data_IF_579254082019
#
_entry.id   IF_579254082019
#
_cell.length_a   1.000
_cell.length_b   1.000
_cell.length_c   1.000
_cell.angle_alpha   90.00
_cell.angle_beta   90.00
_cell.angle_gamma   90.00
#
_symmetry.space_group_name_H-M   'P 1'
#
loop_
_entity.id
_entity.type
_entity.pdbx_description
1 polymer ?
#
# COMPACT_ATOMS: atom_id res chain seq x y z
N UNK A 1 -1.39 2.36 41.29
CA UNK A 1 -0.35 2.97 40.69
C UNK A 1 -0.98 2.71 39.13
N UNK A 2 -2.25 2.60 38.57
CA UNK A 2 -3.01 3.28 37.81
C UNK A 2 -3.05 4.87 37.48
N UNK A 3 -3.33 5.38 38.91
CA UNK A 3 -3.18 6.96 38.91
C UNK A 3 -2.38 8.14 38.73
N UNK A 4 -0.91 7.36 38.61
CA UNK A 4 0.38 7.95 38.72
C UNK A 4 0.42 8.42 37.22
N UNK A 5 0.09 7.35 36.44
CA UNK A 5 0.22 6.34 35.08
C UNK A 5 -1.14 7.92 34.12
N UNK A 6 -1.92 7.89 35.14
CA UNK A 6 -2.56 9.15 33.94
C UNK A 6 -1.86 10.10 34.21
N UNK A 7 -1.18 10.68 35.10
CA UNK A 7 -0.15 12.09 35.02
C UNK A 7 0.81 12.40 33.85
N UNK A 8 1.46 11.23 34.00
CA UNK A 8 2.53 10.89 33.24
C UNK A 8 2.05 11.36 31.81
N UNK A 9 0.38 11.07 31.58
CA UNK A 9 0.18 10.75 30.10
C UNK A 9 -0.68 12.40 29.99
N UNK A 10 -0.82 13.33 31.00
CA UNK A 10 -1.11 14.42 30.93
C UNK A 10 -0.25 15.58 30.58
N UNK A 11 1.11 14.84 30.69
CA UNK A 11 2.14 15.52 30.40
C UNK A 11 2.67 16.06 28.77
N UNK A 12 1.95 15.10 27.95
CA UNK A 12 2.11 14.69 26.65
C UNK A 12 0.81 15.53 25.87
N UNK A 13 1.35 16.06 25.09
CA UNK A 13 0.34 17.27 24.28
C UNK A 13 -0.54 16.44 23.40
N UNK A 14 -1.74 16.27 22.79
CA UNK A 14 -2.30 15.71 21.86
C UNK A 14 -1.91 14.94 20.79
N UNK A 15 -0.52 15.56 20.32
CA UNK A 15 0.07 15.68 19.21
C UNK A 15 1.07 14.15 19.33
N UNK A 16 1.23 14.28 20.52
CA UNK A 16 2.37 13.30 21.07
C UNK A 16 1.71 11.83 21.36
N UNK A 17 0.37 11.69 21.95
CA UNK A 17 -0.67 10.49 22.11
C UNK A 17 -0.50 9.83 20.64
N UNK A 18 -0.80 10.97 19.30
CA UNK A 18 -1.20 9.99 18.33
C UNK A 18 0.00 10.28 18.43
N UNK A 19 1.28 10.43 17.97
CA UNK A 19 2.79 9.86 17.89
C UNK A 19 3.14 8.33 18.06
N UNK A 20 2.79 8.72 19.63
CA UNK A 20 2.87 7.46 20.41
C UNK A 20 1.46 6.00 20.34
N UNK A 21 0.60 6.39 19.67
CA UNK A 21 0.02 5.58 19.37
C UNK A 21 0.15 5.22 17.88
N UNK A 22 0.70 5.86 16.69
CA UNK A 22 0.68 5.82 15.69
C UNK A 22 2.64 4.41 15.38
N UNK A 23 3.61 5.30 15.99
CA UNK A 23 4.50 4.41 16.37
C UNK A 23 3.96 3.05 17.37
N UNK A 24 3.83 2.15 16.86
CA UNK A 24 3.70 0.89 18.00
C UNK A 24 4.33 0.85 18.73
N UNK A 25 4.86 1.42 19.68
CA UNK A 25 5.74 1.39 21.23
C UNK A 25 5.29 1.10 21.93
N UNK A 26 4.72 -0.42 21.98
CA UNK A 26 4.36 -1.21 23.24
C UNK A 26 5.47 -1.01 23.95
N UNK A 27 4.60 -0.52 25.19
CA UNK A 27 5.40 -0.33 26.57
C UNK A 27 5.16 -1.68 27.04
N UNK A 28 5.80 -2.87 26.54
CA UNK A 28 6.89 -3.74 26.89
C UNK A 28 7.31 -3.32 28.64
N UNK A 29 6.94 -3.78 29.90
CA UNK A 29 8.24 -3.57 31.07
C UNK A 29 8.73 -4.74 30.62
N UNK A 30 9.31 -5.53 30.75
CA UNK A 30 10.37 -6.75 30.43
C UNK A 30 10.71 -7.48 31.78
N UNK A 31 10.57 -6.73 32.72
CA UNK A 31 10.74 -7.51 34.12
C UNK A 31 12.14 -6.95 34.37
N UNK A 32 12.96 -6.24 33.66
CA UNK A 32 14.43 -6.00 34.32
C UNK A 32 14.61 -4.43 34.74
N UNK A 33 13.32 -3.64 35.01
CA UNK A 33 13.48 -2.33 35.78
C UNK A 33 13.95 -0.92 34.98
N UNK A 34 13.65 -1.37 33.62
CA UNK A 34 13.70 -0.31 32.31
C UNK A 34 12.13 0.58 32.34
N UNK A 35 11.86 1.65 32.38
CA UNK A 35 10.75 2.50 32.30
C UNK A 35 9.93 1.86 30.77
N UNK A 36 10.64 1.71 29.53
CA UNK A 36 10.29 1.73 28.65
C UNK A 36 11.25 0.74 27.76
N UNK A 37 11.01 0.32 26.41
CA UNK A 37 11.50 -0.99 25.51
C UNK A 37 10.95 -0.16 24.14
N UNK A 38 11.93 -0.24 23.25
CA UNK A 38 11.74 0.22 21.86
C UNK A 38 12.23 -0.63 21.21
N UNK A 39 12.00 -1.65 19.97
CA UNK A 39 12.15 -2.56 18.68
C UNK A 39 12.11 -2.35 17.45
N UNK A 40 12.68 -2.53 16.67
CA UNK A 40 12.80 -2.11 15.00
C UNK A 40 14.55 -2.44 14.70
N UNK A 41 14.14 -1.58 13.35
CA UNK A 41 15.35 -1.43 12.78
C UNK A 41 16.27 0.08 12.39
N UNK A 42 17.11 0.31 12.32
CA UNK A 42 17.75 1.43 12.57
C UNK A 42 17.89 1.86 10.87
N UNK A 43 17.06 2.95 10.33
CA UNK A 43 16.96 3.46 9.62
C UNK A 43 18.17 4.86 9.03
N UNK A 44 18.94 5.09 10.49
CA UNK A 44 19.71 6.12 10.08
C UNK A 44 20.66 6.21 11.26
N UNK A 45 21.71 6.66 10.87
CA UNK A 45 22.43 6.68 12.69
C UNK A 45 23.27 8.20 12.42
N UNK A 46 23.60 9.27 13.11
CA UNK A 46 24.68 10.14 13.37
C UNK A 46 24.88 9.93 14.85
N UNK A 47 26.47 9.48 14.47
CA UNK A 47 27.47 9.31 15.01
C UNK A 47 27.81 10.60 15.57
N UNK A 48 28.31 11.20 17.12
CA UNK A 48 28.95 12.61 17.26
C UNK A 48 30.01 12.14 18.55
N UNK A 49 30.55 13.00 19.06
CA UNK A 49 31.69 12.70 20.08
C UNK A 49 31.40 12.46 21.70
N UNK A 50 29.63 12.62 22.09
CA UNK A 50 29.76 12.24 23.30
C UNK A 50 28.11 11.99 23.25
N UNK A 51 27.42 11.89 21.97
CA UNK A 51 26.06 11.32 21.21
C UNK A 51 25.67 10.57 20.11
N UNK A 52 25.35 9.75 20.43
CA UNK A 52 24.48 9.03 19.07
C UNK A 52 23.29 9.29 19.03
N UNK A 53 22.76 9.45 17.43
CA UNK A 53 21.14 9.36 17.58
C UNK A 53 20.88 8.63 16.34
N UNK A 54 20.08 7.70 16.92
CA UNK A 54 19.87 6.65 16.00
C UNK A 54 18.44 6.49 16.05
N UNK A 55 18.01 6.61 14.57
CA UNK A 55 16.40 6.81 13.85
C UNK A 55 15.98 5.40 13.59
N UNK A 56 15.04 4.59 14.18
CA UNK A 56 14.33 3.48 14.53
C UNK A 56 12.99 3.46 14.44
N UNK A 57 12.39 2.26 13.30
CA UNK A 57 11.77 2.25 12.99
C UNK A 57 11.49 0.72 12.83
N UNK A 58 9.70 0.63 13.17
CA UNK A 58 9.20 -1.12 12.86
C UNK A 58 8.51 -0.96 11.57
N UNK A 59 8.42 -0.21 10.79
CA UNK A 59 7.36 -0.51 9.74
C UNK A 59 6.43 0.06 10.04
N UNK A 60 5.41 0.18 11.33
CA UNK A 60 4.50 0.67 11.41
C UNK A 60 3.45 2.19 11.12
N UNK A 61 4.39 2.95 11.02
CA UNK A 61 3.96 4.31 11.02
C UNK A 61 5.46 5.05 10.48
N UNK A 62 4.85 6.59 10.92
CA UNK A 62 6.04 7.61 10.22
C UNK A 62 5.40 8.64 11.46
N UNK A 63 6.63 9.46 11.97
CA UNK A 63 7.89 9.46 11.74
C UNK A 63 9.02 8.09 12.23
N UNK A 64 9.93 8.14 12.33
CA UNK A 64 10.71 7.27 12.89
C UNK A 64 11.15 7.81 14.33
N UNK A 65 11.20 6.93 15.29
CA UNK A 65 11.78 7.06 16.68
C UNK A 65 13.20 7.40 16.57
N UNK A 66 13.25 8.66 17.26
CA UNK A 66 14.51 8.90 17.53
C UNK A 66 15.05 8.65 19.09
N UNK A 67 15.81 7.72 19.24
CA UNK A 67 16.73 7.05 20.32
C UNK A 67 17.96 7.66 20.31
N UNK A 68 18.32 8.87 21.79
CA UNK A 68 19.32 8.92 22.05
C UNK A 68 20.31 8.09 23.01
N UNK A 69 21.53 8.10 22.69
CA UNK A 69 22.33 6.82 23.85
C UNK A 69 24.05 7.75 23.40
N UNK A 70 24.37 7.17 24.82
CA UNK A 70 25.78 7.40 24.92
C UNK A 70 26.61 6.46 23.41
N UNK A 71 28.23 7.12 23.08
CA UNK A 71 28.87 6.19 21.72
C UNK A 71 29.37 5.20 23.14
N UNK A 72 29.15 4.94 24.00
CA UNK A 72 29.83 3.84 25.12
C UNK A 72 28.61 2.70 24.58
N UNK A 73 27.45 2.77 24.78
CA UNK A 73 26.64 1.74 24.55
C UNK A 73 26.09 1.26 23.25
N UNK A 74 26.43 1.90 22.40
CA UNK A 74 27.10 1.77 20.92
C UNK A 74 27.66 0.61 20.10
N UNK A 75 27.53 -0.98 20.52
CA UNK A 75 28.37 -1.75 20.17
C UNK A 75 28.69 -1.21 18.45
N UNK A 76 29.62 -2.18 17.80
CA UNK A 76 30.22 -2.08 16.17
C UNK A 76 29.33 -2.37 15.71
N UNK A 77 28.48 -3.46 16.41
CA UNK A 77 26.94 -4.41 15.76
C UNK A 77 26.02 -3.15 15.21
N UNK A 78 25.72 -2.16 16.06
CA UNK A 78 24.92 -0.78 16.04
C UNK A 78 25.07 0.02 14.62
N UNK A 79 24.60 -0.74 13.08
CA UNK A 79 24.72 -0.22 12.63
C UNK A 79 23.48 0.30 11.37
N UNK A 80 23.38 0.66 10.76
CA UNK A 80 22.29 1.05 9.55
C UNK A 80 21.43 -0.35 9.21
N UNK A 81 20.17 -0.59 9.12
CA UNK A 81 19.40 -1.71 9.14
C UNK A 81 19.27 -2.76 9.69
N UNK A 82 20.32 -2.38 11.07
CA UNK A 82 20.54 -3.43 12.12
C UNK A 82 18.28 -3.87 12.44
N UNK A 83 18.63 -4.85 13.21
CA UNK A 83 17.58 -5.36 14.13
C UNK A 83 18.06 -5.13 15.58
N UNK A 84 17.11 -4.08 16.48
CA UNK A 84 17.78 -3.95 17.81
C UNK A 84 16.81 -3.95 18.52
N UNK A 85 16.48 -3.89 20.06
CA UNK A 85 15.70 -3.73 21.05
C UNK A 85 16.62 -2.94 21.85
N UNK A 86 16.07 -1.24 22.38
CA UNK A 86 16.68 -0.67 22.83
C UNK A 86 16.00 -0.39 24.07
N UNK A 87 16.35 -0.24 25.36
CA UNK A 87 15.94 -0.29 26.66
C UNK A 87 16.36 1.17 27.09
N UNK A 88 15.15 2.04 27.60
CA UNK A 88 15.20 3.07 28.51
C UNK A 88 13.80 4.12 28.70
N UNK A 89 14.32 5.12 28.72
CA UNK A 89 13.11 6.00 29.40
C UNK A 89 12.46 7.06 28.00
N UNK A 90 11.62 7.65 28.19
CA UNK A 90 10.96 8.86 27.38
C UNK A 90 10.90 9.60 27.56
N UNK A 91 11.45 11.06 27.11
CA UNK A 91 11.47 12.69 27.47
C UNK A 91 11.27 13.18 26.50
N UNK A 92 10.92 14.69 27.11
CA UNK A 92 10.76 15.54 25.89
C UNK A 92 12.06 15.98 25.55
N UNK A 93 12.02 16.54 24.08
CA UNK A 93 12.77 16.61 23.01
C UNK A 93 13.27 17.82 23.37
N UNK A 94 14.76 18.46 23.15
CA UNK A 94 15.31 19.30 22.68
C UNK A 94 14.99 20.48 21.65
N UNK A 95 14.45 19.52 20.70
CA UNK A 95 14.79 19.89 19.48
C UNK A 95 13.17 20.07 19.00
N UNK A 96 12.74 21.13 18.05
CA UNK A 96 11.68 21.40 17.26
C UNK A 96 10.90 21.24 16.46
N UNK A 97 11.98 19.50 15.99
CA UNK A 97 11.49 18.72 14.73
C UNK A 97 10.50 17.77 15.35
N UNK A 98 10.50 17.61 16.81
CA UNK A 98 10.35 16.38 17.55
C UNK A 98 9.87 16.29 18.90
N UNK A 99 8.32 15.97 19.14
CA UNK A 99 8.33 16.49 20.74
C UNK A 99 8.75 15.62 21.94
N UNK A 100 9.14 14.22 21.64
CA UNK A 100 9.55 13.01 22.68
C UNK A 100 10.60 12.31 21.97
N UNK A 101 11.76 12.38 22.77
CA UNK A 101 13.03 11.27 22.44
C UNK A 101 13.05 10.12 23.52
N UNK A 102 13.90 9.02 23.00
CA UNK A 102 13.52 8.04 23.42
C UNK A 102 15.36 7.93 23.94
N UNK A 103 15.66 8.28 25.82
CA UNK A 103 16.90 7.73 26.05
C UNK A 103 17.32 6.18 25.91
N UNK A 104 18.31 5.85 25.41
CA UNK A 104 18.65 4.77 25.29
C UNK A 104 19.66 4.27 26.79
N UNK A 105 19.63 3.69 27.27
CA UNK A 105 20.14 2.92 28.49
C UNK A 105 21.14 1.51 28.29
N UNK A 106 20.20 0.21 27.82
CA UNK A 106 21.14 -0.48 26.95
C UNK A 106 20.26 -0.83 26.00
N UNK A 107 21.05 -1.66 24.34
CA UNK A 107 21.16 -1.57 23.07
C UNK A 107 21.49 -2.93 23.09
N UNK A 108 20.32 -4.01 22.24
CA UNK A 108 20.60 -5.34 22.34
C UNK A 108 20.52 -5.32 20.72
N UNK A 109 21.25 -6.04 19.76
CA UNK A 109 21.11 -6.49 18.94
C UNK A 109 20.78 -7.88 18.23
N UNK A 110 19.83 -7.88 17.91
CA UNK A 110 19.30 -9.34 17.54
C UNK A 110 19.96 -9.81 15.94
N UNK A 111 20.03 -8.70 14.98
CA UNK A 111 20.06 -9.03 13.81
C UNK A 111 21.45 -7.65 12.66
N UNK A 112 22.68 -8.08 13.23
CA UNK A 112 23.47 -7.11 12.65
C UNK A 112 23.72 -7.14 10.90
N UNK A 113 23.59 -5.87 10.62
CA UNK A 113 23.78 -5.45 9.44
C UNK A 113 24.81 -5.51 7.99
N UNK A 114 25.22 -6.14 7.55
CA UNK A 114 26.41 -6.40 6.62
C UNK A 114 26.37 -4.62 5.46
N UNK A 115 26.75 -3.40 6.00
CA UNK A 115 26.57 -2.49 4.95
C UNK A 115 27.05 -2.34 3.35
N UNK A 116 27.97 -3.20 3.58
CA UNK A 116 28.77 -3.39 2.42
C UNK A 116 28.20 -4.27 1.24
N UNK A 117 27.15 -5.26 1.69
CA UNK A 117 26.44 -6.22 0.88
C UNK A 117 24.87 -5.51 1.38
N UNK A 118 24.44 -4.60 2.04
CA UNK A 118 23.04 -4.16 1.72
C UNK A 118 22.61 -3.00 0.31
N UNK A 119 21.95 -3.67 0.02
CA UNK A 119 21.04 -2.99 -1.44
C UNK A 119 20.93 -0.97 -1.27
N UNK A 120 20.61 -1.09 0.22
CA UNK A 120 19.85 0.14 0.31
C UNK A 120 20.89 0.75 1.03
N UNK A 121 21.62 2.04 0.15
CA UNK A 121 22.08 3.03 1.42
C UNK A 121 21.13 3.74 1.62
N UNK A 122 21.63 4.33 3.05
CA UNK A 122 21.23 5.25 3.91
C UNK A 122 21.20 6.68 3.67
N UNK A 123 19.74 7.58 3.21
CA UNK A 123 19.70 8.86 2.74
C UNK A 123 20.03 8.87 0.93
N UNK A 124 20.07 7.99 0.68
CA UNK A 124 20.47 7.97 -0.85
C UNK A 124 18.53 7.76 -1.20
N UNK A 125 18.39 8.00 -2.38
CA UNK A 125 17.18 8.15 -3.13
C UNK A 125 17.25 6.60 -4.38
N UNK A 126 16.61 6.10 -3.94
CA UNK A 126 16.73 4.65 -4.57
C UNK A 126 15.53 4.65 -6.00
N UNK A 127 15.70 4.56 -7.29
CA UNK A 127 14.99 4.53 -8.30
C UNK A 127 14.45 3.41 -7.86
N UNK A 128 13.03 3.49 -8.47
CA UNK A 128 12.05 2.18 -8.63
C UNK A 128 12.62 0.94 -9.04
N UNK A 129 13.14 1.00 -10.03
CA UNK A 129 13.92 0.03 -10.73
C UNK A 129 14.61 -1.07 -9.83
N UNK A 130 15.61 -0.50 -9.26
CA UNK A 130 16.47 -0.89 -8.34
C UNK A 130 15.56 -1.88 -6.90
N UNK A 131 14.50 -0.86 -6.75
CA UNK A 131 13.94 -0.94 -5.85
C UNK A 131 13.00 -2.86 -5.63
N UNK A 132 12.87 -2.95 -7.34
CA UNK A 132 12.04 -4.03 -7.98
C UNK A 132 13.17 -5.21 -8.11
N UNK A 133 14.36 -4.81 -7.83
CA UNK A 133 15.61 -6.27 -7.76
C UNK A 133 15.58 -6.83 -6.09
N UNK A 134 15.21 -6.30 -5.53
CA UNK A 134 14.84 -6.50 -4.07
C UNK A 134 13.76 -6.27 -3.08
N UNK A 135 12.82 -7.36 -4.30
CA UNK A 135 11.36 -7.32 -3.50
C UNK A 135 11.24 -7.88 -2.04
N UNK A 136 12.31 -8.57 -1.49
CA UNK A 136 12.22 -8.82 -0.19
C UNK A 136 12.83 -7.71 1.04
N UNK A 137 13.26 -7.09 0.30
CA UNK A 137 14.17 -5.91 1.25
C UNK A 137 13.41 -4.36 1.15
N UNK A 138 12.66 -4.34 0.10
CA UNK A 138 11.98 -2.70 -0.68
C UNK A 138 10.76 -2.53 0.67
N UNK A 139 10.05 -3.02 1.23
CA UNK A 139 9.38 -2.76 2.39
C UNK A 139 10.28 -2.17 3.78
N UNK A 140 11.79 -2.26 3.51
CA UNK A 140 12.54 -1.68 4.30
C UNK A 140 12.17 0.02 3.99
N UNK A 141 12.55 0.53 3.20
CA UNK A 141 12.58 1.77 2.25
C UNK A 141 10.75 2.91 2.99
N UNK A 142 11.21 3.58 2.82
CA UNK A 142 10.45 4.58 3.74
C UNK A 142 9.41 4.57 2.63
N UNK A 143 9.61 4.87 1.31
CA UNK A 143 8.60 4.63 0.18
C UNK A 143 7.67 3.84 -0.12
N UNK A 144 8.35 2.32 0.06
CA UNK A 144 7.51 1.08 0.11
C UNK A 144 6.74 1.26 1.13
N UNK A 145 7.18 1.08 2.18
CA UNK A 145 6.60 1.29 3.84
C UNK A 145 5.23 2.35 3.85
N UNK A 146 5.44 3.11 2.88
CA UNK A 146 4.16 4.14 3.25
C UNK A 146 3.32 3.55 2.25
N UNK A 147 3.48 3.38 0.70
CA UNK A 147 2.66 2.78 -0.15
C UNK A 147 2.00 1.51 0.49
N UNK A 148 2.51 0.68 1.06
CA UNK A 148 1.91 -0.31 1.56
C UNK A 148 0.77 -0.41 2.93
N UNK A 149 1.09 0.59 4.10
CA UNK A 149 -0.12 1.34 4.80
C UNK A 149 -0.90 2.09 4.38
N UNK A 150 -0.54 2.90 2.83
CA UNK A 150 -1.66 3.49 1.99
C UNK A 150 -2.89 2.79 1.57
N UNK A 151 -1.93 1.55 1.05
CA UNK A 151 -2.65 0.22 0.39
C UNK A 151 -3.57 -0.48 1.32
N UNK A 152 -3.11 -1.10 2.47
CA UNK A 152 -3.54 -1.80 3.56
C UNK A 152 -5.04 -0.35 4.34
N UNK A 153 -4.60 0.63 4.09
CA UNK A 153 -5.90 1.56 4.43
C UNK A 153 -7.08 1.27 3.54
N UNK A 154 -5.98 1.82 2.33
CA UNK A 154 -7.53 1.62 0.88
C UNK A 154 -8.21 0.31 1.28
N UNK A 155 -7.68 -0.74 1.27
CA UNK A 155 -7.91 -2.35 1.43
C UNK A 155 -9.34 -2.21 2.46
N UNK A 156 -8.83 -1.60 3.56
CA UNK A 156 -9.96 -1.48 4.62
C UNK A 156 -11.05 -0.21 4.07
N UNK A 157 -11.01 0.44 3.37
CA UNK A 157 -12.07 1.32 3.62
C UNK A 157 -13.00 0.84 2.12
N UNK A 158 -12.52 -0.18 1.21
CA UNK A 158 -13.19 -0.89 0.79
C UNK A 158 -14.00 -1.37 1.18
N UNK A 159 -13.63 -2.56 2.53
CA UNK A 159 -14.57 -3.40 3.10
C UNK A 159 -15.30 -2.37 4.34
N UNK A 160 -15.20 -1.19 5.01
CA UNK A 160 -15.82 -0.79 5.29
C UNK A 160 -17.06 0.44 4.53
N UNK A 161 -16.76 0.63 3.19
CA UNK A 161 -17.79 1.26 2.52
C UNK A 161 -18.88 0.13 1.88
N UNK A 162 -18.51 -1.19 1.73
CA UNK A 162 -19.23 -2.12 1.34
C UNK A 162 -20.37 -2.65 2.73
N UNK A 163 -19.75 -2.75 3.72
CA UNK A 163 -20.47 -2.91 5.08
C UNK A 163 -21.23 -1.84 5.52
N UNK A 164 -21.19 -0.60 5.68
CA UNK A 164 -21.92 0.42 5.81
C UNK A 164 -23.02 0.43 4.72
N UNK A 165 -22.86 0.22 3.60
CA UNK A 165 -23.97 -0.05 2.26
C UNK A 165 -24.58 -1.42 2.24
N UNK A 166 -24.47 -1.89 2.79
CA UNK A 166 -25.43 -3.23 2.99
C UNK A 166 -25.02 -4.18 2.36
N UNK A 167 -23.49 -3.97 1.79
CA UNK A 167 -23.83 -5.61 1.15
C UNK A 167 -22.54 -6.57 1.66
N UNK A 168 -22.81 -7.62 1.30
CA UNK A 168 -22.34 -8.95 1.75
C UNK A 168 -21.16 -9.69 1.21
N UNK A 169 -19.39 -9.49 1.45
CA UNK A 169 -18.57 -9.77 0.56
C UNK A 169 -18.34 -11.21 0.80
N UNK A 170 -18.66 -11.84 -0.67
CA UNK A 170 -18.10 -12.96 -1.33
C UNK A 170 -17.22 -13.51 -2.05
N UNK A 171 -16.59 -15.32 -1.05
CA UNK A 171 -15.23 -15.26 -1.71
C UNK A 171 -16.08 -16.27 -3.49
N UNK A 172 -14.99 -15.64 -4.06
CA UNK A 172 -15.78 -15.99 -5.61
C UNK A 172 -14.07 -17.33 -5.99
N UNK A 173 -14.88 -17.92 -6.50
CA UNK A 173 -13.53 -19.36 -6.91
C UNK A 173 -12.37 -18.71 -8.19
N UNK A 174 -11.09 -18.58 -7.79
CA UNK A 174 -10.21 -18.32 -8.29
C UNK A 174 -9.71 -19.40 -9.71
N UNK A 175 -9.89 -20.91 -9.23
CA UNK A 175 -10.32 -21.68 -10.27
C UNK A 175 -11.09 -21.83 -10.88
N UNK A 176 -11.05 -21.79 -12.11
CA UNK A 176 -12.58 -21.60 -12.91
C UNK A 176 -12.73 -22.25 -14.43
N UNK A 177 -13.51 -23.46 -15.01
CA UNK A 177 -13.25 -23.58 -16.61
C UNK A 177 -14.21 -22.52 -17.39
N UNK A 178 -14.55 -21.19 -16.46
CA UNK A 178 -15.49 -20.04 -17.37
C UNK A 178 -14.38 -19.16 -18.06
N UNK A 179 -14.55 -18.71 -19.12
CA UNK A 179 -14.10 -17.56 -19.31
C UNK A 179 -15.23 -16.39 -19.19
N UNK A 180 -14.95 -15.42 -17.80
CA UNK A 180 -15.48 -14.24 -18.02
C UNK A 180 -15.70 -13.52 -19.25
N UNK A 181 -14.55 -12.81 -19.50
CA UNK A 181 -14.26 -11.80 -20.70
C UNK A 181 -14.46 -12.15 -22.16
N UNK A 182 -14.05 -13.32 -22.19
CA UNK A 182 -15.09 -14.48 -23.52
C UNK A 182 -13.86 -14.03 -24.42
N UNK A 183 -12.70 -13.49 -24.54
CA UNK A 183 -11.85 -12.93 -25.78
C UNK A 183 -9.89 -13.07 -25.52
N UNK A 184 -10.00 -12.62 -23.45
CA UNK A 184 -8.29 -12.86 -23.34
C UNK A 184 -7.73 -14.07 -23.48
N UNK A 185 -6.47 -13.99 -23.35
CA UNK A 185 -5.88 -15.20 -23.47
C UNK A 185 -5.93 -15.39 -21.49
N UNK A 186 -6.00 -16.29 -21.40
CA UNK A 186 -6.23 -17.35 -19.90
C UNK A 186 -5.27 -18.06 -19.71
N UNK A 187 -4.83 -17.99 -18.15
CA UNK A 187 -3.39 -18.82 -17.16
C UNK A 187 -4.22 -20.21 -17.28
N UNK A 188 -3.97 -21.44 -18.00
CA UNK A 188 -4.18 -22.58 -17.86
C UNK A 188 -3.58 -23.61 -16.70
N UNK A 189 -4.64 -24.04 -15.41
CA UNK A 189 -3.68 -24.42 -14.76
C UNK A 189 -3.82 -26.11 -14.61
N UNK A 190 -2.65 -26.88 -14.76
CA UNK A 190 -2.51 -27.90 -14.68
C UNK A 190 -1.67 -28.90 -13.39
N UNK A 191 -1.61 -29.52 -13.31
CA UNK A 191 -1.14 -30.44 -12.30
C UNK A 191 0.15 -31.16 -12.72
N UNK A 192 1.16 -30.81 -12.01
CA UNK A 192 2.39 -31.18 -12.34
C UNK A 192 2.60 -32.63 -11.93
N UNK A 193 2.75 -33.52 -12.55
CA UNK A 193 3.32 -34.79 -12.01
C UNK A 193 5.11 -34.73 -11.87
N UNK A 194 5.53 -35.38 -10.76
CA UNK A 194 7.06 -35.40 -10.65
C UNK A 194 6.81 -37.13 -10.74
N UNK A 195 7.42 -37.69 -12.35
CA UNK A 195 7.30 -38.77 -12.55
C UNK A 195 8.91 -38.69 -11.56
N UNK A 196 9.14 -39.54 -10.47
CA UNK A 196 10.06 -40.52 -9.94
C UNK A 196 9.51 -41.84 -10.70
N UNK A 197 10.21 -42.06 -11.24
CA UNK A 197 10.54 -43.25 -11.94
C UNK A 197 9.39 -44.92 -11.45
N UNK A 198 8.35 -44.68 -12.38
CA UNK A 198 7.48 -45.89 -12.62
C UNK A 198 6.64 -45.69 -13.57
N UNK A 199 6.64 -46.01 -14.66
CA UNK A 199 5.66 -46.68 -15.97
C UNK A 199 4.53 -46.03 -16.31
N UNK A 200 4.33 -46.01 -17.47
CA UNK A 200 3.64 -45.02 -18.33
C UNK A 200 1.75 -45.73 -18.48
N UNK A 201 1.27 -45.18 -17.13
CA UNK A 201 0.02 -45.28 -16.94
C UNK A 201 -0.45 -43.79 -17.26
N UNK A 202 -1.57 -43.50 -17.92
CA UNK A 202 -2.27 -42.53 -18.02
C UNK A 202 -3.23 -42.40 -16.63
N UNK A 203 -2.74 -41.38 -16.35
CA UNK A 203 -3.16 -40.76 -14.39
C UNK A 203 -4.74 -40.04 -15.44
N UNK A 204 -5.78 -40.05 -14.55
CA UNK A 204 -7.31 -39.66 -15.06
C UNK A 204 -6.94 -38.19 -14.20
N UNK A 205 -7.43 -37.09 -15.61
CA UNK A 205 -7.15 -36.21 -15.59
C UNK A 205 -8.12 -35.51 -13.84
N UNK A 206 -7.05 -34.29 -12.96
CA UNK A 206 -7.53 -33.95 -12.14
C UNK A 206 -9.14 -33.49 -12.05
N UNK A 207 -8.88 -32.61 -13.27
CA UNK A 207 -9.88 -31.92 -13.68
C UNK A 207 -10.88 -32.80 -14.80
N UNK A 208 -12.12 -32.85 -14.70
CA UNK A 208 -13.27 -33.15 -15.70
C UNK A 208 -13.37 -32.35 -17.20
N UNK A 209 -12.84 -30.88 -16.71
CA UNK A 209 -12.93 -29.68 -17.38
C UNK A 209 -11.34 -28.99 -17.79
N UNK A 210 -11.04 -28.31 -18.92
CA UNK A 210 -10.08 -27.49 -18.67
C UNK A 210 -10.45 -26.55 -17.79
N UNK A 211 -9.24 -25.91 -16.90
CA UNK A 211 -9.47 -25.05 -15.68
C UNK A 211 -8.33 -24.00 -15.91
N UNK A 212 -9.02 -22.41 -15.32
CA UNK A 212 -7.88 -21.71 -15.51
C UNK A 212 -7.99 -20.79 -14.22
N UNK A 213 -6.84 -19.99 -14.11
CA UNK A 213 -7.16 -18.70 -13.22
C UNK A 213 -7.68 -17.75 -13.79
N UNK A 214 -8.64 -17.44 -12.91
CA UNK A 214 -10.12 -16.55 -13.27
C UNK A 214 -9.55 -15.13 -13.71
N UNK A 215 -10.13 -14.32 -14.52
CA UNK A 215 -9.83 -12.75 -15.28
C UNK A 215 -11.02 -11.93 -14.17
N UNK A 216 -12.23 -12.59 -13.82
CA UNK A 216 -13.00 -11.53 -13.07
C UNK A 216 -13.97 -12.76 -12.38
N UNK A 217 -14.11 -12.16 -10.73
CA UNK A 217 -15.53 -13.25 -10.25
C UNK A 217 -17.14 -12.80 -10.91
N UNK A 218 -16.81 -11.62 -11.60
CA UNK A 218 -18.05 -11.23 -12.03
C UNK A 218 -19.50 -12.09 -12.28
N UNK A 219 -19.46 -13.40 -12.93
CA UNK A 219 -20.26 -14.20 -13.34
C UNK A 219 -20.80 -15.00 -12.01
N UNK A 220 -19.78 -15.73 -11.16
CA UNK A 220 -20.65 -15.97 -9.54
C UNK A 220 -20.94 -14.89 -8.80
N UNK A 221 -20.96 -13.85 -8.97
CA UNK A 221 -21.67 -12.72 -7.91
C UNK A 221 -23.11 -12.98 -8.68
N UNK A 222 -23.05 -12.77 -9.88
CA UNK A 222 -24.63 -12.54 -10.43
C UNK A 222 -25.13 -13.46 -10.26
N UNK A 223 -24.68 -15.13 -10.06
CA UNK A 223 -24.73 -16.27 -9.45
C UNK A 223 -25.44 -16.12 -7.77
N UNK A 224 -24.77 -15.63 -7.08
CA UNK A 224 -25.41 -15.32 -5.56
C UNK A 224 -25.81 -13.75 -5.42
N UNK A 225 -26.30 -12.86 -6.53
CA UNK A 225 -26.86 -12.02 -6.53
C UNK A 225 -28.49 -12.17 -6.24
N UNK A 226 -28.56 -13.08 -6.85
CA UNK A 226 -29.80 -13.65 -7.03
C UNK A 226 -31.18 -14.39 -6.21
N UNK A 227 -30.16 -14.51 -4.73
CA UNK A 227 -30.06 -14.64 -3.38
C UNK A 227 -29.95 -13.57 -2.46
N UNK A 228 -29.01 -12.78 -2.19
CA UNK A 228 -28.54 -11.44 -1.70
C UNK A 228 -28.40 -10.48 -2.51
N UNK A 229 -29.46 -9.67 -2.64
CA UNK A 229 -29.24 -8.20 -3.76
C UNK A 229 -28.49 -7.73 -3.43
N UNK A 230 -27.29 -7.46 -2.74
CA UNK A 230 -25.98 -6.87 -2.42
C UNK A 230 -25.14 -7.47 -2.34
N UNK A 231 -23.90 -7.78 -3.23
CA UNK A 231 -22.58 -8.63 -3.07
C UNK A 231 -21.60 -7.86 -3.46
N UNK A 232 -20.35 -8.45 -2.91
CA UNK A 232 -18.95 -7.91 -3.50
C UNK A 232 -18.14 -8.83 -3.13
N UNK A 233 -16.90 -9.00 -4.36
CA UNK A 233 -15.95 -9.56 -3.83
C UNK A 233 -14.74 -8.73 -3.52
N UNK A 234 -13.27 -8.95 -3.57
CA UNK A 234 -12.33 -8.47 -3.74
C UNK A 234 -11.47 -9.85 -3.21
N UNK A 235 -10.98 -10.02 -4.75
CA UNK A 235 -10.26 -11.06 -4.93
C UNK A 235 -9.14 -11.02 -6.22
N UNK A 236 -8.00 -12.03 -6.11
CA UNK A 236 -7.04 -11.94 -7.27
C UNK A 236 -7.96 -12.27 -8.46
N UNK A 237 -7.14 -11.37 -9.63
CA UNK A 237 -7.41 -11.73 -11.10
C UNK A 237 -6.23 -11.76 -11.91
N UNK A 238 -5.95 -12.37 -12.78
CA UNK A 238 -4.88 -13.30 -13.62
C UNK A 238 -5.70 -12.53 -15.54
N UNK A 239 -4.53 -11.64 -15.78
CA UNK A 239 -4.70 -11.69 -17.42
C UNK A 239 -3.55 -12.01 -18.33
N UNK A 240 -3.36 -13.01 -18.85
CA UNK A 240 -2.62 -13.79 -19.15
C UNK A 240 -1.92 -12.93 -20.86
N UNK A 241 -2.36 -11.97 -20.75
CA UNK A 241 -2.21 -10.57 -22.51
C UNK A 241 -0.24 -10.42 -22.27
N UNK A 242 0.40 -10.55 -23.20
CA UNK A 242 1.58 -10.15 -23.21
C UNK A 242 2.09 -8.64 -23.49
N UNK A 243 1.64 -7.80 -22.59
CA UNK A 243 1.64 -6.54 -22.48
C UNK A 243 2.31 -6.00 -21.37
N UNK A 244 3.41 -5.74 -21.23
CA UNK A 244 4.61 -5.12 -21.04
C UNK A 244 5.02 -3.41 -20.25
N UNK A 245 3.72 -3.45 -20.19
CA UNK A 245 3.21 -1.75 -19.94
C UNK A 245 3.63 -1.51 -18.54
N UNK A 246 3.82 0.05 -18.23
CA UNK A 246 3.47 0.33 -16.48
C UNK A 246 2.70 0.23 -15.59
N UNK A 247 1.51 0.14 -17.18
CA UNK A 247 0.43 0.13 -16.03
C UNK A 247 -0.73 -1.27 -16.38
N UNK A 248 0.27 -2.66 -16.39
CA UNK A 248 -0.45 -3.75 -16.88
C UNK A 248 0.67 -4.57 -15.85
N UNK A 249 -0.48 -5.73 -15.38
CA UNK A 249 -0.01 -6.75 -14.29
C UNK A 249 -0.52 -8.12 -14.43
N UNK A 250 0.12 -9.13 -14.66
CA UNK A 250 -0.63 -10.47 -14.81
C UNK A 250 -1.77 -11.22 -13.82
N UNK A 251 -1.12 -10.57 -12.45
CA UNK A 251 -1.79 -10.23 -11.25
C UNK A 251 -2.29 -9.24 -10.59
N UNK A 252 -3.16 -9.07 -10.20
CA UNK A 252 -3.85 -7.85 -9.94
C UNK A 252 -5.01 -7.86 -8.84
N UNK A 253 -5.44 -7.57 -8.09
CA UNK A 253 -6.80 -7.53 -7.24
C UNK A 253 -7.58 -6.75 -8.31
N UNK A 254 -9.01 -7.62 -7.85
CA UNK A 254 -9.96 -6.64 -8.36
C UNK A 254 -11.35 -6.51 -7.25
N UNK A 255 -11.86 -5.43 -7.34
CA UNK A 255 -13.15 -5.48 -6.28
C UNK A 255 -14.20 -5.19 -7.46
N UNK A 256 -15.13 -6.26 -7.17
CA UNK A 256 -16.09 -6.61 -7.85
C UNK A 256 -17.44 -6.58 -7.17
N UNK A 257 -18.70 -5.36 -7.50
CA UNK A 257 -19.62 -5.73 -7.08
C UNK A 257 -21.10 -5.61 -7.56
N UNK A 258 -21.80 -6.64 -7.05
CA UNK A 258 -23.39 -7.03 -7.81
C UNK A 258 -24.55 -6.48 -7.07
N UNK A 259 -25.49 -5.50 -7.77
CA UNK A 259 -26.31 -5.12 -7.37
C UNK A 259 -27.79 -5.37 -7.98
N UNK A 260 -28.66 -5.86 -7.16
CA UNK A 260 -29.98 -6.55 -8.05
C UNK A 260 -30.93 -5.45 -7.89
N UNK A 261 -32.36 -6.19 -8.66
CA UNK A 261 -33.20 -4.71 -8.63
C UNK A 261 -32.40 -3.02 -9.02
N UNK A 262 -31.40 -2.82 -10.02
CA UNK A 262 -31.19 -1.64 -10.73
C UNK A 262 -32.07 -1.70 -11.38
N UNK A 263 -32.47 0.00 -11.48
CA UNK A 263 -33.36 0.33 -12.76
C UNK A 263 -32.88 0.91 -14.24
N UNK A 264 -31.65 1.55 -13.89
CA UNK A 264 -30.57 2.33 -14.56
C UNK A 264 -29.33 2.41 -14.08
N UNK A 265 -28.24 2.03 -15.20
CA UNK A 265 -26.89 2.21 -15.43
C UNK A 265 -26.32 3.35 -14.23
N UNK A 266 -27.67 4.18 -13.81
CA UNK A 266 -27.39 5.63 -13.00
C UNK A 266 -27.34 4.46 -11.72
N UNK A 267 -27.90 3.90 -11.30
CA UNK A 267 -27.66 3.30 -9.38
C UNK A 267 -26.45 2.41 -10.04
N UNK A 268 -25.92 2.16 -10.43
CA UNK A 268 -24.30 1.53 -10.86
C UNK A 268 -23.38 2.69 -10.83
N UNK A 269 -23.46 3.82 -11.25
CA UNK A 269 -22.70 4.83 -11.71
C UNK A 269 -22.35 5.73 -10.06
N UNK A 270 -23.99 5.83 -9.12
CA UNK A 270 -23.81 5.96 -8.11
C UNK A 270 -22.85 5.45 -6.75
N UNK A 271 -23.07 3.92 -7.26
CA UNK A 271 -21.97 3.20 -6.59
C UNK A 271 -20.59 3.79 -7.39
N UNK A 272 -20.27 3.55 -7.80
CA UNK A 272 -19.19 3.73 -8.68
C UNK A 272 -18.30 5.02 -7.56
N UNK A 273 -19.16 6.29 -7.96
CA UNK A 273 -18.60 7.34 -7.14
C UNK A 273 -18.78 7.36 -5.90
N UNK A 274 -19.95 6.72 -5.04
CA UNK A 274 -19.51 6.50 -4.09
C UNK A 274 -18.57 6.36 -2.96
N UNK A 275 -18.58 4.96 -4.09
CA UNK A 275 -16.95 4.13 -3.54
C UNK A 275 -15.73 5.27 -3.62
N UNK A 276 -15.44 5.17 -4.51
CA UNK A 276 -13.93 6.18 -5.04
C UNK A 276 -14.06 7.38 -4.08
N UNK A 277 -15.37 8.08 -4.12
CA UNK A 277 -14.86 9.30 -3.14
C UNK A 277 -14.84 9.06 -1.49
N UNK A 278 -15.49 7.94 -1.21
CA UNK A 278 -15.09 7.43 0.37
C UNK A 278 -13.90 7.18 0.68
N UNK A 279 -13.97 6.02 -0.14
CA UNK A 279 -12.10 5.30 -0.07
C UNK A 279 -11.29 6.61 -0.19
N UNK A 280 -11.33 7.54 -0.69
CA UNK A 280 -10.71 8.51 -0.98
C UNK A 280 -10.57 9.44 0.04
N UNK A 281 -11.56 9.34 0.96
CA UNK A 281 -11.58 10.48 1.92
C UNK A 281 -11.11 9.99 3.37
N UNK A 282 -11.41 8.68 3.42
CA UNK A 282 -10.66 7.58 4.81
C UNK A 282 -9.29 7.28 4.42
N UNK A 283 -8.81 7.01 2.83
CA UNK A 283 -7.14 7.46 2.99
C UNK A 283 -6.60 8.40 3.07
N UNK A 284 -7.43 9.50 2.87
CA UNK A 284 -6.47 11.20 2.80
C UNK A 284 -6.58 11.37 4.61
N UNK A 285 -7.45 10.87 5.36
CA UNK A 285 -7.83 11.02 6.59
C UNK A 285 -6.25 10.54 7.40
N UNK A 286 -7.30 9.21 7.24
CA UNK A 286 -5.92 8.24 7.85
C UNK A 286 -4.54 7.65 7.47
N UNK A 287 -4.35 8.38 6.30
CA UNK A 287 -2.67 7.85 5.52
C UNK A 287 -2.32 9.52 5.27
N UNK A 288 -2.81 10.36 5.96
CA UNK A 288 -2.20 11.92 5.23
C UNK A 288 -0.76 11.86 5.35
N UNK A 289 0.20 11.52 6.57
CA UNK A 289 1.33 12.00 6.65
C UNK A 289 2.19 11.14 5.38
N UNK A 290 1.60 9.79 5.31
CA UNK A 290 2.17 8.49 3.88
C UNK A 290 1.90 9.06 2.52
N UNK A 291 0.61 9.49 2.49
CA UNK A 291 0.30 10.35 1.35
C UNK A 291 0.91 11.56 1.12
N UNK A 292 1.25 12.47 2.30
CA UNK A 292 2.16 13.86 2.29
C UNK A 292 3.69 13.65 1.86
N UNK A 293 3.74 12.61 2.25
CA UNK A 293 5.55 11.68 2.23
C UNK A 293 5.52 11.42 0.42
N UNK A 294 4.81 10.31 -0.03
CA UNK A 294 4.66 9.93 -0.96
C UNK A 294 4.56 11.01 -2.21
N UNK A 295 4.06 12.29 -2.27
CA UNK A 295 3.35 13.42 -2.88
C UNK A 295 4.92 14.00 -2.95
N UNK A 296 5.33 14.45 -2.15
CA UNK A 296 6.66 15.03 -2.25
C UNK A 296 7.89 14.60 -2.29
N UNK A 297 7.60 12.84 -2.53
CA UNK A 297 8.74 12.26 -3.45
C UNK A 297 8.54 12.09 -4.45
N UNK A 298 7.29 12.06 -5.49
CA UNK A 298 6.76 11.50 -6.80
C UNK A 298 6.91 13.61 -7.41
N UNK A 299 6.10 14.03 -6.72
CA UNK A 299 5.94 15.20 -7.37
C UNK A 299 6.43 16.36 -6.98
N UNK A 300 6.89 17.45 -8.00
CA UNK A 300 7.02 18.77 -6.93
C UNK A 300 5.72 19.72 -7.10
N UNK A 301 4.71 19.34 -8.03
CA UNK A 301 3.52 20.18 -7.95
C UNK A 301 2.53 20.30 -6.62
N UNK A 302 1.85 21.14 -6.21
CA UNK A 302 0.82 21.11 -5.04
C UNK A 302 -0.45 20.86 -5.33
N UNK A 303 -0.37 20.73 -6.75
CA UNK A 303 -1.65 20.70 -7.66
C UNK A 303 -2.48 19.41 -7.12
N UNK A 304 -1.80 18.30 -7.14
CA UNK A 304 -2.12 17.08 -6.75
C UNK A 304 -3.41 17.11 -5.57
N UNK A 305 -2.95 17.86 -4.53
CA UNK A 305 -3.66 17.59 -3.15
C UNK A 305 -5.11 18.38 -3.51
N UNK A 306 -5.00 19.28 -3.84
CA UNK A 306 -6.42 20.01 -4.19
C UNK A 306 -7.44 19.79 -5.64
N UNK A 307 -6.79 18.99 -6.25
CA UNK A 307 -7.13 18.33 -7.40
C UNK A 307 -8.11 16.73 -6.89
N UNK A 308 -7.50 15.89 -5.73
CA UNK A 308 -7.98 15.03 -4.90
C UNK A 308 -8.89 15.72 -3.88
N UNK A 309 -9.12 16.93 -3.90
CA UNK A 309 -10.47 17.73 -2.82
C UNK A 309 -11.09 18.08 -3.77
N UNK A 310 -11.19 18.58 -4.91
CA UNK A 310 -12.12 18.73 -5.61
C UNK A 310 -12.62 17.47 -6.53
N UNK A 311 -12.06 16.66 -6.65
CA UNK A 311 -12.55 15.13 -7.15
C UNK A 311 -13.42 14.76 -5.83
N UNK A 312 -13.36 15.05 -4.74
CA UNK A 312 -14.06 14.09 -3.43
C UNK A 312 -15.22 15.23 -3.43
N UNK A 313 -15.06 16.69 -3.57
CA UNK A 313 -16.08 17.46 -3.45
C UNK A 313 -17.41 17.95 -4.65
N UNK A 314 -16.83 17.65 -6.07
CA UNK A 314 -17.90 17.73 -6.72
C UNK A 314 -18.26 16.32 -7.82
N UNK A 315 -19.38 16.76 -8.04
CA UNK A 315 -19.81 15.27 -8.75
C UNK A 315 -19.48 14.91 -9.92
N UNK A 316 -19.01 13.70 -10.18
CA UNK A 316 -18.15 13.44 -11.18
C UNK A 316 -19.31 13.39 -12.42
N UNK A 317 -18.73 14.13 -13.58
CA UNK A 317 -19.21 14.58 -14.87
C UNK A 317 -19.15 13.13 -15.89
N UNK A 318 -20.45 12.66 -16.24
CA UNK A 318 -21.66 11.60 -16.90
C UNK A 318 -21.70 12.00 -18.48
N UNK A 319 -21.03 11.19 -19.27
CA UNK A 319 -20.75 11.71 -20.42
C UNK A 319 -21.23 10.34 -21.46
N UNK A 320 -22.12 10.25 -22.36
CA UNK A 320 -22.54 9.22 -23.11
C UNK A 320 -20.99 9.28 -24.04
N UNK A 321 -20.71 8.43 -24.40
CA UNK A 321 -19.78 7.79 -25.20
C UNK A 321 -19.42 8.30 -26.31
N UNK A 322 -20.80 9.19 -27.36
CA UNK A 322 -20.54 9.17 -28.55
C UNK A 322 -20.19 11.21 -28.74
N UNK A 323 -20.38 11.70 -26.92
CA UNK A 323 -20.04 12.92 -26.81
C UNK A 323 -18.61 12.95 -26.58
N UNK A 324 -18.19 12.19 -25.31
CA UNK A 324 -16.75 12.24 -25.26
C UNK A 324 -15.89 11.75 -26.50
N UNK A 325 -16.69 11.28 -27.57
CA UNK A 325 -15.69 10.86 -28.96
C UNK A 325 -15.90 12.31 -29.50
N UNK A 326 -16.93 13.00 -29.70
CA UNK A 326 -16.64 14.25 -30.29
C UNK A 326 -15.79 15.36 -29.62
N UNK A 327 -15.86 15.67 -28.44
CA UNK A 327 -14.73 16.38 -27.71
C UNK A 327 -13.15 15.86 -27.76
N UNK A 328 -12.88 14.72 -28.02
CA UNK A 328 -11.69 14.19 -28.48
C UNK A 328 -11.32 14.75 -30.16
N UNK A 329 -12.17 14.29 -30.82
CA UNK A 329 -12.19 14.45 -32.26
C UNK A 329 -11.91 16.16 -32.23
N UNK A 330 -12.54 17.04 -31.48
CA UNK A 330 -12.52 18.60 -31.78
C UNK A 330 -10.94 19.04 -31.12
N UNK A 331 -10.73 18.22 -30.40
CA UNK A 331 -9.49 18.35 -29.66
C UNK A 331 -8.13 18.09 -30.92
N UNK A 332 -8.19 16.96 -31.17
CA UNK A 332 -7.46 16.56 -31.83
C UNK A 332 -7.27 17.68 -33.44
N UNK A 333 -8.42 18.10 -33.89
CA UNK A 333 -9.09 18.87 -35.09
C UNK A 333 -8.08 20.39 -34.61
N UNK A 334 -7.79 21.09 -33.65
CA UNK A 334 -7.47 21.83 -32.93
C UNK A 334 -6.07 21.85 -32.31
N UNK A 335 -5.39 22.40 -33.44
CA UNK A 335 -3.48 22.55 -32.66
C UNK A 335 -3.45 23.19 -31.47
N UNK A 336 -4.15 24.16 -30.72
CA UNK A 336 -4.47 25.39 -29.81
C UNK A 336 -4.60 24.50 -28.44
N UNK A 337 -6.54 23.82 -28.83
CA UNK A 337 -7.16 22.84 -27.70
C UNK A 337 -5.52 21.47 -27.39
N UNK A 338 -4.98 20.96 -28.55
CA UNK A 338 -4.17 20.31 -28.12
C UNK A 338 -3.13 20.34 -27.34
N UNK A 339 -2.75 21.35 -27.46
CA UNK A 339 -1.56 22.22 -27.00
C UNK A 339 -1.64 22.54 -25.83
N UNK A 340 -2.83 22.70 -25.16
CA UNK A 340 -3.46 22.76 -23.90
C UNK A 340 -3.89 21.87 -23.51
N UNK A 341 -4.15 20.61 -23.82
CA UNK A 341 -4.67 19.12 -23.14
C UNK A 341 -3.21 18.53 -23.04
N UNK A 342 -2.09 18.48 -23.78
CA UNK A 342 -0.88 18.04 -23.63
C UNK A 342 0.00 18.87 -22.62
N UNK A 343 -0.25 20.51 -22.46
CA UNK A 343 0.17 20.59 -20.97
C UNK A 343 -0.20 20.19 -19.83
N UNK A 344 -1.45 19.84 -20.13
CA UNK A 344 -2.01 19.23 -18.73
C UNK A 344 -1.58 17.55 -18.93
N UNK A 345 -0.40 17.76 -18.19
CA UNK A 345 0.52 16.35 -17.44
C UNK A 345 -0.05 15.16 -17.18
N UNK A 346 -1.15 14.50 -17.87
CA UNK A 346 -1.24 12.92 -17.98
C UNK A 346 -0.51 12.39 -18.80
N UNK A 347 0.61 11.54 -18.40
CA UNK A 347 1.76 10.88 -19.02
C UNK A 347 0.90 9.75 -19.43
N UNK A 348 -0.32 9.81 -20.74
CA UNK A 348 -0.50 8.73 -21.52
C UNK A 348 0.57 8.22 -22.38
N UNK A 349 1.13 7.43 -22.19
CA UNK A 349 2.42 6.81 -22.68
C UNK A 349 1.80 6.63 -24.28
N UNK A 350 2.25 6.86 -25.32
CA UNK A 350 2.29 6.62 -26.60
C UNK A 350 2.87 5.53 -26.72
N UNK A 351 1.95 4.49 -26.78
CA UNK A 351 3.39 3.02 -27.56
C UNK A 351 2.61 3.48 -29.05
N UNK A 352 3.59 3.94 -29.56
CA UNK A 352 3.79 3.50 -30.85
C UNK A 352 4.99 4.07 -31.46
N UNK A 353 6.12 2.74 -31.37
CA UNK A 353 7.64 2.89 -32.06
C UNK A 353 8.31 1.57 -32.42
N UNK A 354 7.44 1.38 -33.70
CA UNK A 354 8.28 0.74 -34.42
C UNK A 354 8.69 -0.33 -34.73
N UNK A 355 8.38 -1.12 -35.36
CA UNK A 355 9.16 -2.22 -36.32
C UNK A 355 10.46 -2.11 -36.73
N UNK A 356 11.16 -2.18 -36.29
CA UNK A 356 12.49 -2.79 -36.71
C UNK A 356 13.21 -3.97 -36.08
#
# INVERSE_FOLDING_TARGET
>A
MSASISKNMKMFCVSCQRFLQRCNVRRFSDGRGYESTMKGWIRHMRKQKHVNFIQLNDGTGKPAAQIVTSPEICSKDVTEGSCITAYGKYQESIAQEQSVEFLAEEIKVHGPCNMQKYPFQPRKIHSHEHLRQFLHLRPKTALTSAVLRIRNTATMAVHKYFQENGYIFIHTPILSSNDCEGAGQLFTVKVSEKNDDDEKKPIPEFFTSPVFLTVSGQLHLEAVASGISKVYTFSPAFRAERSQTSNHLAEFYMIEAELSFTESLEDIMQVMEGLIKSLTREVMETSADDIRFVHRRNSASSDLLTAIDDMIEKEFIRLPYVEALSIVNKICESPELKAEVCNIKIKIHNEDSQMS
#
